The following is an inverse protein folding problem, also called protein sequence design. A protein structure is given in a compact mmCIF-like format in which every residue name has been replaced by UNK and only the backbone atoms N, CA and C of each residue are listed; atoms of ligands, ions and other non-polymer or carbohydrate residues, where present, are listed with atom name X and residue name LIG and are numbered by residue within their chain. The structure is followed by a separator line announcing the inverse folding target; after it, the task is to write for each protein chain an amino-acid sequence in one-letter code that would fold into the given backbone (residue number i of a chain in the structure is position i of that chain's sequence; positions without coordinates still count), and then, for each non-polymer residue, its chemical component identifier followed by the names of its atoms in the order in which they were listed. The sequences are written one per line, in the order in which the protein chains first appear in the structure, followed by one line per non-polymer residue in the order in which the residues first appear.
data_IF_623400804727
#
_entry.id   IF_623400804727
#
_cell.length_a   1.000
_cell.length_b   1.000
_cell.length_c   1.000
_cell.angle_alpha   90.00
_cell.angle_beta   90.00
_cell.angle_gamma   90.00
#
_symmetry.space_group_name_H-M   'P 1'
#
loop_
_entity.id
_entity.type
_entity.pdbx_description
1 polymer ?
#
# COMPACT_ATOMS: atom_id res chain seq x y z
N UNK A 1 2.18 11.90 20.55
CA UNK A 1 4.01 12.00 20.52
C UNK A 1 4.32 13.48 20.78
N UNK A 2 3.72 14.83 20.62
CA UNK A 2 4.10 15.77 21.08
C UNK A 2 3.65 16.19 22.47
N UNK A 3 2.49 15.78 22.95
CA UNK A 3 1.92 15.65 24.09
C UNK A 3 2.97 14.97 24.97
N UNK A 4 3.22 13.38 24.73
CA UNK A 4 4.71 12.91 25.71
C UNK A 4 5.90 13.76 25.64
N UNK A 5 6.58 14.27 24.69
CA UNK A 5 7.70 15.10 24.40
C UNK A 5 7.69 16.21 25.02
N UNK A 6 6.73 16.98 25.17
CA UNK A 6 6.08 18.27 26.14
C UNK A 6 6.64 17.83 27.56
N UNK A 7 5.40 16.91 27.97
CA UNK A 7 5.84 16.32 29.25
C UNK A 7 7.02 15.96 29.68
N UNK A 8 8.11 15.26 29.31
CA UNK A 8 9.33 15.19 29.56
C UNK A 8 10.26 16.38 29.81
N UNK A 9 9.52 17.43 28.44
CA UNK A 9 10.49 19.12 29.33
C UNK A 9 9.91 19.48 30.39
N UNK A 10 8.23 19.53 30.54
CA UNK A 10 8.01 19.63 31.66
C UNK A 10 8.73 18.92 33.22
N UNK A 11 9.11 17.80 32.85
CA UNK A 11 9.64 16.60 34.06
C UNK A 11 11.31 17.15 34.11
N UNK A 12 11.85 17.96 33.30
CA UNK A 12 13.36 18.70 33.31
C UNK A 12 14.38 17.56 32.46
N UNK A 13 13.62 16.86 31.48
CA UNK A 13 14.63 16.39 30.34
C UNK A 13 14.47 17.75 29.20
N UNK A 14 16.09 17.45 28.94
CA UNK A 14 15.96 18.53 27.49
C UNK A 14 16.92 17.28 26.55
N UNK A 15 17.18 18.29 25.67
CA UNK A 15 17.84 17.19 24.40
C UNK A 15 18.81 18.04 23.73
N UNK A 16 19.79 18.89 24.26
CA UNK A 16 20.76 19.59 23.99
C UNK A 16 22.10 18.98 23.18
N UNK A 17 22.31 17.92 23.86
CA UNK A 17 23.64 16.89 23.57
C UNK A 17 22.66 15.68 22.84
N UNK A 18 23.05 14.84 22.09
CA UNK A 18 22.88 13.79 21.47
C UNK A 18 22.66 12.77 21.90
N UNK A 19 23.22 12.19 23.19
CA UNK A 19 22.84 10.94 23.60
C UNK A 19 21.76 11.51 24.87
N UNK A 20 21.58 12.52 24.82
CA UNK A 20 20.68 13.06 25.82
C UNK A 20 18.87 12.95 25.25
N UNK A 21 19.28 13.21 24.00
CA UNK A 21 17.74 13.08 22.76
C UNK A 21 17.82 11.29 22.53
N UNK A 22 18.81 10.33 22.79
CA UNK A 22 18.53 9.29 22.82
C UNK A 22 17.72 8.62 23.42
N UNK A 23 18.57 9.20 25.34
CA UNK A 23 17.86 8.66 26.25
C UNK A 23 16.29 8.94 26.30
N UNK A 24 16.13 10.68 26.08
CA UNK A 24 14.57 11.27 25.88
C UNK A 24 14.03 10.18 25.36
N UNK A 25 14.41 9.71 23.53
CA UNK A 25 13.12 8.68 22.33
C UNK A 25 13.32 7.69 23.48
N UNK A 26 13.74 6.62 24.12
CA UNK A 26 13.90 5.88 24.85
C UNK A 26 12.61 6.08 26.11
N UNK A 27 12.62 7.14 26.75
CA UNK A 27 11.85 7.03 27.90
C UNK A 27 10.38 7.54 27.08
N UNK A 28 10.13 8.28 26.09
CA UNK A 28 8.78 8.48 25.58
C UNK A 28 8.19 7.53 24.82
N UNK A 29 8.78 6.35 24.14
CA UNK A 29 8.69 5.00 23.69
C UNK A 29 8.32 4.40 24.77
N UNK A 30 8.96 4.15 26.14
CA UNK A 30 8.93 3.39 27.24
C UNK A 30 7.19 3.56 27.38
N UNK A 31 7.01 4.93 27.89
CA UNK A 31 6.39 5.89 28.62
C UNK A 31 5.01 5.91 27.74
N UNK A 32 4.43 5.69 25.97
CA UNK A 32 3.91 5.38 24.98
C UNK A 32 3.54 4.17 24.97
N UNK A 33 4.12 3.20 25.53
CA UNK A 33 4.10 1.67 25.20
C UNK A 33 3.32 1.33 26.49
N UNK A 34 3.71 2.15 27.86
CA UNK A 34 2.83 1.88 28.83
C UNK A 34 1.22 2.00 28.96
N UNK A 35 0.90 3.39 28.02
CA UNK A 35 -0.37 3.69 27.97
C UNK A 35 -0.86 3.47 26.67
N UNK A 36 -0.14 2.03 26.31
CA UNK A 36 -1.42 1.74 24.85
C UNK A 36 -0.77 2.38 23.74
N UNK A 37 -0.16 3.42 22.98
CA UNK A 37 -0.18 4.44 22.45
C UNK A 37 1.36 4.06 21.59
N UNK A 38 2.28 2.93 22.37
CA UNK A 38 3.17 2.90 21.78
C UNK A 38 3.55 2.74 20.41
N UNK A 39 4.71 3.26 19.87
CA UNK A 39 4.82 2.81 18.13
C UNK A 39 5.13 1.78 18.01
N UNK A 40 5.14 0.66 18.59
CA UNK A 40 5.70 -0.45 18.25
C UNK A 40 4.64 -1.44 18.39
N UNK A 41 3.79 -1.14 18.32
CA UNK A 41 2.97 -1.57 16.98
C UNK A 41 3.17 -1.66 15.95
N UNK A 42 4.14 -2.17 15.16
CA UNK A 42 4.25 -2.74 13.90
C UNK A 42 2.90 -4.11 13.89
N UNK A 43 2.24 -2.99 13.69
CA UNK A 43 0.40 -3.64 13.40
C UNK A 43 1.10 -3.63 11.51
N UNK A 44 2.02 -4.55 11.36
CA UNK A 44 2.26 -4.87 10.06
C UNK A 44 0.77 -5.22 9.32
N UNK A 45 0.54 -4.71 8.73
CA UNK A 45 -1.10 -5.02 7.92
C UNK A 45 -0.91 -6.11 7.27
N UNK A 46 -1.42 -7.59 7.91
CA UNK A 46 -1.88 -8.82 7.34
C UNK A 46 -2.00 -9.18 6.04
N UNK A 47 -1.76 -10.19 5.22
CA UNK A 47 -2.37 -10.56 3.81
C UNK A 47 -3.87 -10.84 4.34
N UNK A 48 -4.19 -11.11 5.35
CA UNK A 48 -5.71 -11.25 5.34
C UNK A 48 -6.73 -9.99 5.51
N UNK A 49 -6.03 -9.02 6.52
CA UNK A 49 -6.63 -7.46 6.22
C UNK A 49 -6.10 -6.72 5.01
N UNK A 50 -4.99 -6.96 4.02
CA UNK A 50 -5.35 -6.30 2.73
C UNK A 50 -6.10 -7.14 1.89
N UNK A 51 -6.15 -8.37 1.40
CA UNK A 51 -7.23 -9.00 0.88
C UNK A 51 -8.54 -8.12 1.10
N UNK A 52 -9.08 -7.86 2.23
CA UNK A 52 -10.32 -7.56 2.92
C UNK A 52 -10.19 -6.36 2.96
N UNK A 53 -9.44 -5.62 2.97
CA UNK A 53 -9.72 -4.00 2.46
C UNK A 53 -9.76 -4.09 0.98
N UNK A 54 -9.06 -5.11 -0.09
CA UNK A 54 -9.36 -5.22 -1.48
C UNK A 54 -11.00 -5.22 -1.62
N UNK A 55 -11.03 -6.27 -0.88
CA UNK A 55 -12.76 -6.74 -1.27
C UNK A 55 -13.57 -5.68 -0.79
N UNK A 56 -13.49 -4.75 -0.02
CA UNK A 56 -14.28 -3.51 0.50
C UNK A 56 -13.97 -2.62 -0.67
N UNK A 57 -12.68 -2.48 -1.31
CA UNK A 57 -13.19 -1.45 -2.57
C UNK A 57 -13.87 -1.68 -3.79
N UNK A 58 -14.37 -2.73 -3.70
CA UNK A 58 -15.17 -3.55 -4.80
C UNK A 58 -16.54 -2.70 -4.92
N UNK A 59 -17.03 -2.12 -3.39
CA UNK A 59 -17.96 -1.08 -3.60
C UNK A 59 -18.31 -0.35 -4.55
N UNK A 60 -16.55 0.66 -4.64
CA UNK A 60 -16.87 1.73 -5.28
C UNK A 60 -16.54 1.48 -6.77
N UNK A 61 -16.67 0.39 -7.21
CA UNK A 61 -16.10 -0.25 -8.42
C UNK A 61 -17.31 0.94 -9.71
N UNK A 62 -16.77 1.69 -10.74
CA UNK A 62 -17.98 1.41 -11.90
C UNK A 62 -17.51 1.19 -13.11
N UNK A 63 -18.02 -0.25 -13.07
CA UNK A 63 -18.00 -1.12 -13.80
C UNK A 63 -19.62 -1.52 -14.21
N UNK A 64 -19.92 -0.51 -15.42
CA UNK A 64 -21.96 -0.62 -15.93
C UNK A 64 -21.45 -1.79 -16.95
N UNK A 65 -20.71 -1.80 -17.35
CA UNK A 65 -20.04 -2.08 -19.02
C UNK A 65 -20.29 -3.72 -18.83
N UNK A 66 -18.85 -4.37 -18.22
CA UNK A 66 -18.39 -5.83 -17.85
C UNK A 66 -19.26 -6.14 -16.76
N UNK A 67 -19.63 -5.41 -15.63
CA UNK A 67 -19.84 -5.71 -14.37
C UNK A 67 -19.05 -6.86 -13.42
N UNK A 68 -17.97 -6.61 -13.86
CA UNK A 68 -16.64 -6.86 -13.33
C UNK A 68 -16.08 -5.80 -12.38
N UNK A 69 -16.18 -5.91 -11.23
CA UNK A 69 -15.69 -5.15 -10.33
C UNK A 69 -14.11 -5.70 -9.90
N UNK A 70 -13.87 -4.95 -9.76
CA UNK A 70 -12.30 -5.11 -9.39
C UNK A 70 -11.79 -3.72 -7.80
N UNK A 71 -11.00 -4.30 -6.45
CA UNK A 71 -10.53 -3.63 -6.23
C UNK A 71 -8.84 -3.71 -5.84
N UNK A 72 -8.52 -2.56 -5.16
CA UNK A 72 -7.03 -2.90 -5.22
C UNK A 72 -6.32 -2.48 -4.00
N UNK A 73 -5.54 -2.64 -3.07
CA UNK A 73 -4.98 -2.25 -1.88
C UNK A 73 -3.20 -2.01 -2.18
N UNK A 74 -2.81 -1.27 -2.58
CA UNK A 74 -1.34 -0.78 -2.39
C UNK A 74 -0.39 -0.54 -0.82
N UNK A 75 0.25 -1.35 -0.51
CA UNK A 75 0.89 -1.15 0.53
C UNK A 75 2.58 -0.35 0.56
N UNK A 76 2.42 0.30 0.87
CA UNK A 76 3.97 0.99 1.20
C UNK A 76 4.43 0.56 2.29
N UNK A 77 5.82 1.00 1.98
CA UNK A 77 7.09 0.58 2.53
C UNK A 77 7.20 1.31 4.28
N UNK A 78 6.31 2.85 4.70
CA UNK A 78 6.27 2.91 5.56
C UNK A 78 4.70 2.71 6.17
N UNK A 79 4.32 1.91 5.70
CA UNK A 79 2.96 1.19 6.15
C UNK A 79 1.82 1.99 5.76
N UNK A 80 1.33 2.67 5.14
CA UNK A 80 0.36 3.38 4.44
C UNK A 80 0.19 2.48 3.43
N UNK A 81 -1.29 2.62 3.40
CA UNK A 81 -1.97 2.25 2.20
C UNK A 81 -3.05 2.90 1.33
N UNK A 82 -2.82 2.49 -0.10
CA UNK A 82 -3.65 3.47 -0.54
C UNK A 82 -4.69 2.31 -1.77
N UNK A 83 -6.26 2.44 -1.20
CA UNK A 83 -6.92 1.84 -2.06
C UNK A 83 -7.47 2.41 -3.37
N UNK A 84 -7.73 1.79 -4.36
CA UNK A 84 -8.39 1.80 -5.46
C UNK A 84 -9.56 1.08 -6.16
N UNK A 85 -10.15 1.16 -6.99
CA UNK A 85 -11.26 0.30 -7.73
C UNK A 85 -10.80 0.91 -9.35
N UNK A 86 -11.67 0.10 -10.14
CA UNK A 86 -11.65 0.01 -11.77
C UNK A 86 -13.23 0.98 -11.84
N UNK A 87 -12.73 2.08 -13.05
CA UNK A 87 -13.71 2.75 -13.48
C UNK A 87 -13.26 2.54 -14.87
N UNK A 88 -14.68 2.66 -14.98
CA UNK A 88 -15.01 1.95 -16.44
C UNK A 88 -15.44 3.50 -17.13
N UNK A 89 -15.31 3.55 -18.76
CA UNK A 89 -16.09 4.41 -19.41
C UNK A 89 -16.60 4.20 -20.41
N UNK A 90 -17.37 5.04 -21.08
CA UNK A 90 -18.36 4.66 -22.35
C UNK A 90 -17.29 4.44 -23.54
N UNK A 91 -15.82 5.35 -23.36
CA UNK A 91 -15.00 5.10 -24.37
C UNK A 91 -14.20 4.34 -23.50
N UNK A 92 -14.26 2.97 -24.10
CA UNK A 92 -13.25 1.99 -23.45
C UNK A 92 -11.56 2.24 -23.19
N UNK A 93 -10.90 2.83 -23.90
CA UNK A 93 -9.75 3.12 -23.86
C UNK A 93 -9.38 4.23 -22.67
N UNK A 94 -10.78 4.71 -22.14
CA UNK A 94 -10.36 5.24 -20.68
C UNK A 94 -10.52 4.73 -19.34
N UNK A 95 -11.12 3.47 -19.52
CA UNK A 95 -10.94 2.78 -18.36
C UNK A 95 -9.79 2.72 -17.36
N UNK A 96 -9.68 2.62 -16.32
CA UNK A 96 -8.86 2.74 -15.40
C UNK A 96 -8.96 1.77 -14.13
N UNK A 97 -7.86 0.92 -14.50
CA UNK A 97 -7.87 -0.68 -13.55
C UNK A 97 -7.51 0.03 -12.12
N UNK A 98 -8.06 -0.55 -11.53
CA UNK A 98 -8.20 -0.71 -9.54
C UNK A 98 -6.97 -0.48 -9.15
N UNK A 99 -5.42 -0.98 -9.94
CA UNK A 99 -4.07 -0.93 -9.48
C UNK A 99 -3.93 0.15 -9.73
N UNK A 100 -4.11 0.80 -10.90
CA UNK A 100 -3.51 2.41 -11.58
C UNK A 100 -4.26 3.22 -10.61
N UNK A 101 -5.34 3.23 -10.03
CA UNK A 101 -6.16 3.97 -9.31
C UNK A 101 -5.12 4.13 -8.16
N UNK A 102 -4.94 3.03 -7.60
CA UNK A 102 -4.53 2.87 -6.35
C UNK A 102 -2.62 3.62 -6.17
N UNK A 103 -2.39 3.16 -7.45
CA UNK A 103 -0.73 3.46 -7.69
C UNK A 103 -1.36 5.07 -7.75
N UNK A 104 -1.85 6.09 -8.19
CA UNK A 104 -1.56 7.25 -9.12
C UNK A 104 -2.14 7.68 -7.78
N UNK A 105 -3.16 7.27 -7.01
CA UNK A 105 -3.50 8.15 -5.59
C UNK A 105 -2.05 7.67 -4.73
N UNK A 106 -1.34 6.97 -4.78
CA UNK A 106 -0.53 6.75 -3.72
C UNK A 106 0.63 8.09 -4.17
N UNK A 107 1.11 7.52 -5.63
CA UNK A 107 2.13 8.51 -5.97
C UNK A 107 1.71 9.88 -5.91
N UNK A 108 0.44 10.51 -6.23
CA UNK A 108 0.14 11.58 -6.18
C UNK A 108 0.28 12.27 -5.04
N UNK A 109 -0.03 11.67 -3.77
CA UNK A 109 0.27 11.51 -2.21
C UNK A 109 1.65 11.82 -1.68
N UNK A 110 2.66 11.69 -2.69
CA UNK A 110 4.08 11.36 -2.50
C UNK A 110 5.21 9.93 -2.15
N UNK A 111 4.14 9.07 -2.02
CA UNK A 111 4.39 7.34 -1.74
C UNK A 111 5.31 7.68 -3.43
N UNK A 112 6.13 6.03 -2.99
CA UNK A 112 7.70 6.29 -3.88
C UNK A 112 7.19 4.21 -3.85
N UNK A 113 7.84 3.50 -2.46
CA UNK A 113 8.56 2.86 -2.30
C UNK A 113 7.06 1.79 -1.88
N UNK A 114 6.52 0.57 -2.47
CA UNK A 114 6.28 0.10 -2.23
C UNK A 114 6.31 -1.68 -2.22
N UNK A 115 5.77 -2.51 -1.23
CA UNK A 115 6.08 -3.62 -0.54
C UNK A 115 5.24 -4.65 -0.92
N UNK A 116 3.82 -4.64 -1.51
CA UNK A 116 2.63 -5.39 -1.97
C UNK A 116 1.37 -4.51 -2.22
N UNK A 117 0.88 -5.28 -3.22
CA UNK A 117 -0.63 -5.13 -3.83
C UNK A 117 -1.33 -6.43 -3.68
N UNK A 118 -2.60 -6.35 -3.12
CA UNK A 118 -3.73 -7.00 -2.82
C UNK A 118 -4.52 -6.94 -4.04
N UNK A 119 -5.39 -7.36 -4.46
CA UNK A 119 -6.35 -7.52 -5.53
C UNK A 119 -7.24 -8.08 -5.63
N UNK A 120 -8.42 -8.00 -5.46
CA UNK A 120 -9.89 -8.49 -5.59
C UNK A 120 -10.75 -8.28 -6.86
N UNK A 121 -11.58 -9.69 -7.19
CA UNK A 121 -12.83 -8.87 -7.65
C UNK A 121 -13.95 -9.90 -6.97
N UNK A 122 -14.84 -9.75 -8.13
CA UNK A 122 -16.22 -9.66 -7.48
C UNK A 122 -16.49 -11.26 -9.07
N UNK A 123 -15.24 -11.61 -9.66
CA UNK A 123 -15.54 -12.98 -10.49
C UNK A 123 -14.00 -13.54 -10.75
N UNK A 124 -13.63 -14.26 -11.58
CA UNK A 124 -12.15 -14.84 -11.87
C UNK A 124 -11.30 -14.15 -11.17
N UNK A 125 -9.87 -15.13 -10.92
CA UNK A 125 -8.57 -14.47 -10.24
C UNK A 125 -8.32 -13.09 -11.11
N UNK A 126 -8.32 -11.70 -10.46
CA UNK A 126 -7.48 -10.59 -10.83
C UNK A 126 -6.53 -10.19 -11.11
N UNK A 127 -5.67 -10.90 -11.76
CA UNK A 127 -4.30 -10.74 -11.96
C UNK A 127 -4.31 -9.45 -13.12
N UNK A 128 -3.14 -8.74 -12.34
CA UNK A 128 -2.86 -7.38 -13.05
C UNK A 128 -2.67 -7.21 -14.66
N UNK A 129 -3.51 -6.12 -15.33
CA UNK A 129 -3.32 -6.36 -16.61
C UNK A 129 -2.00 -6.07 -17.31
N UNK A 130 -1.37 -6.03 -18.65
CA UNK A 130 -0.10 -5.54 -19.24
C UNK A 130 0.17 -3.93 -18.93
N UNK A 131 -0.81 -3.19 -18.86
CA UNK A 131 -0.61 -1.77 -18.37
C UNK A 131 -0.57 -1.42 -17.26
N UNK A 132 -0.97 -2.31 -16.24
CA UNK A 132 -0.97 -2.47 -14.76
C UNK A 132 0.49 -2.86 -14.25
N UNK A 133 0.79 -3.86 -14.83
CA UNK A 133 1.99 -4.53 -14.52
C UNK A 133 3.58 -3.67 -14.88
N UNK A 134 3.11 -2.94 -16.02
CA UNK A 134 4.11 -1.41 -16.50
C UNK A 134 4.50 -0.50 -15.35
N UNK A 135 3.11 -0.24 -15.22
CA UNK A 135 2.90 0.93 -14.50
C UNK A 135 3.21 0.36 -12.65
N UNK A 136 3.24 -0.40 -12.20
CA UNK A 136 3.97 -0.76 -11.48
C UNK A 136 5.56 -1.19 -10.98
N UNK A 137 6.00 -1.85 -12.38
CA UNK A 137 7.11 -2.01 -12.47
C UNK A 137 8.15 -0.72 -12.77
N UNK A 138 7.44 0.16 -12.91
CA UNK A 138 8.60 1.89 -12.91
C UNK A 138 8.90 1.81 -11.24
N UNK A 139 7.77 1.50 -9.92
CA UNK A 139 8.25 1.84 -8.78
C UNK A 139 8.86 0.87 -8.18
N UNK A 140 8.00 -0.32 -8.48
CA UNK A 140 8.15 -1.77 -7.60
C UNK A 140 8.60 -2.93 -8.28
N UNK A 141 9.29 -3.24 -8.76
CA UNK A 141 9.69 -4.25 -9.62
C UNK A 141 9.36 -5.80 -9.24
N UNK A 142 9.93 -5.71 -8.05
CA UNK A 142 9.73 -6.68 -7.11
C UNK A 142 8.28 -7.15 -6.11
N UNK A 143 7.22 -5.73 -6.37
CA UNK A 143 6.60 -5.93 -5.88
C UNK A 143 5.72 -7.18 -5.19
N UNK A 144 5.14 -7.65 -4.47
CA UNK A 144 4.62 -8.38 -4.11
C UNK A 144 3.00 -8.85 -4.57
N UNK A 145 2.25 -9.74 -5.33
CA UNK A 145 1.21 -9.36 -5.73
C UNK A 145 -0.13 -10.38 -5.06
N UNK A 146 -0.83 -10.01 -4.35
CA UNK A 146 -1.52 -10.86 -3.63
C UNK A 146 -2.70 -10.67 -4.65
N UNK A 147 -3.71 -11.77 -4.86
CA UNK A 147 -4.82 -11.81 -5.25
C UNK A 147 -6.08 -12.57 -4.54
N UNK A 148 -7.31 -12.56 -4.72
CA UNK A 148 -8.40 -12.78 -4.66
C UNK A 148 -9.63 -12.99 -5.49
N UNK A 149 -10.14 -14.35 -6.03
CA UNK A 149 -11.28 -13.97 -6.89
C UNK A 149 -12.60 -13.84 -5.66
N UNK A 150 -13.88 -13.80 -6.48
CA UNK A 150 -15.05 -13.82 -5.96
C UNK A 150 -15.80 -15.44 -5.03
N UNK A 151 -14.97 -16.34 -5.79
CA UNK A 151 -15.36 -17.49 -4.91
C UNK A 151 -14.26 -17.68 -3.68
N UNK A 152 -13.34 -17.31 -3.11
CA UNK A 152 -12.61 -16.91 -2.00
C UNK A 152 -11.23 -17.33 -2.76
N UNK A 153 -10.88 -17.70 -3.57
CA UNK A 153 -9.80 -18.70 -4.20
C UNK A 153 -8.37 -17.52 -4.28
N UNK A 154 -7.33 -17.84 -3.70
CA UNK A 154 -6.50 -16.34 -3.24
C UNK A 154 -5.06 -17.03 -4.35
N UNK A 155 -4.17 -16.59 -4.48
CA UNK A 155 -2.60 -16.35 -5.17
C UNK A 155 -1.98 -15.70 -4.67
N UNK A 156 -0.35 -16.06 -4.94
CA UNK A 156 0.59 -15.04 -3.74
C UNK A 156 1.62 -14.94 -4.87
N UNK A 157 2.15 -14.36 -5.64
CA UNK A 157 3.23 -14.34 -6.98
C UNK A 157 3.79 -12.87 -6.63
N UNK A 158 4.97 -12.33 -7.60
CA UNK A 158 5.54 -11.19 -7.93
C UNK A 158 5.41 -10.44 -9.05
N UNK A 159 5.55 -9.78 -9.11
CA UNK A 159 5.35 -8.36 -10.35
C UNK A 159 6.68 -8.95 -11.07
N UNK A 160 7.61 -9.56 -10.89
CA UNK A 160 8.35 -10.10 -10.98
C UNK A 160 8.25 -11.11 -12.32
N UNK A 161 7.80 -12.24 -11.79
CA UNK A 161 6.92 -13.33 -12.13
C UNK A 161 5.91 -12.86 -13.63
N UNK A 162 4.93 -12.47 -13.16
CA UNK A 162 4.02 -11.55 -14.14
C UNK A 162 4.60 -11.08 -15.18
N UNK A 163 5.74 -9.73 -15.21
CA UNK A 163 6.41 -9.35 -15.98
C UNK A 163 8.18 -9.80 -16.22
N UNK A 164 8.34 -10.60 -16.74
CA UNK A 164 9.69 -11.19 -15.98
C UNK A 164 10.65 -10.03 -16.80
N UNK A 165 10.67 -9.76 -18.08
CA UNK A 165 11.17 -8.44 -19.16
C UNK A 165 10.91 -7.40 -19.35
N UNK A 166 10.46 -6.41 -17.88
CA UNK A 166 9.62 -5.97 -17.60
C UNK A 166 10.82 -4.16 -18.12
N UNK A 167 10.36 -3.35 -18.65
CA UNK A 167 11.41 -2.44 -19.30
C UNK A 167 10.64 -1.04 -18.00
N UNK A 168 11.77 -0.42 -17.26
CA UNK A 168 11.99 0.51 -16.43
C UNK A 168 13.10 1.43 -16.62
N UNK A 169 13.41 2.25 -15.63
CA UNK A 169 14.08 3.56 -14.99
C UNK A 169 15.59 2.95 -15.56
N UNK A 170 16.03 1.88 -15.28
CA UNK A 170 17.45 1.14 -15.36
C UNK A 170 17.94 0.96 -16.73
N UNK A 171 16.52 0.85 -17.58
CA UNK A 171 17.01 0.68 -18.91
C UNK A 171 17.00 1.97 -20.22
N UNK A 172 16.96 2.82 -19.36
CA UNK A 172 16.82 4.40 -19.87
C UNK A 172 18.64 5.00 -19.46
N UNK A 173 19.18 5.53 -20.40
CA UNK A 173 20.43 6.57 -20.33
C UNK A 173 20.70 7.25 -19.36
N UNK A 174 21.24 7.48 -18.74
CA UNK A 174 21.27 8.94 -17.39
C UNK A 174 21.20 10.22 -18.65
#
# INVERSE_FOLDING_TARGET
YLLAHALFHLMGYDHMEEDEKKEMRKMEEKALNMAGIGRDTETSITDGELLELARRSLEYSYSPYSHYAVGAVLLCADGRVFTGCNIENSSFGLTNCAERTALFKAVSEGAREFTAIAIASNGSMPYPCGACRQALNEFAPELRVLTIAGDGSTDDTTLRALLPHGFGPKDLPD
#
